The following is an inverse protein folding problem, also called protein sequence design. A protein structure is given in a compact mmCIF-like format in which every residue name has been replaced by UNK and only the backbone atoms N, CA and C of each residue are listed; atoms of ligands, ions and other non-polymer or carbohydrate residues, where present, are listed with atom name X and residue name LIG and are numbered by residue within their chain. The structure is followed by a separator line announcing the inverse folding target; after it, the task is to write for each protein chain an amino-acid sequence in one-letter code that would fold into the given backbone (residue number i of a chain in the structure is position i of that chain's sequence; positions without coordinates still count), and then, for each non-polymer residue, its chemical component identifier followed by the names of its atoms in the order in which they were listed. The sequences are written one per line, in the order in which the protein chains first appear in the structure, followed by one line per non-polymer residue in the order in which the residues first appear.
data_IF_403506999633
#
_entry.id   IF_403506999633
#
_cell.length_a   1.000
_cell.length_b   1.000
_cell.length_c   1.000
_cell.angle_alpha   90.00
_cell.angle_beta   90.00
_cell.angle_gamma   90.00
#
_symmetry.space_group_name_H-M   'P 1'
#
loop_
_entity.id
_entity.type
_entity.pdbx_description
1 polymer ?
#
# COMPACT_ATOMS: atom_id res chain seq x y z
N UNK A 1 -23.27 0.85 0.47
CA UNK A 1 -23.30 2.12 0.93
C UNK A 1 -22.16 1.76 2.69
N UNK A 2 -20.49 1.41 2.20
CA UNK A 2 -19.67 1.50 2.83
C UNK A 2 -19.56 1.96 3.47
N UNK A 3 -19.37 2.81 4.99
CA UNK A 3 -18.80 3.55 5.70
C UNK A 3 -17.17 3.13 5.70
N UNK A 4 -16.47 3.56 4.08
CA UNK A 4 -14.43 3.47 4.73
C UNK A 4 -14.36 4.40 5.90
N UNK A 5 -14.24 3.68 7.19
CA UNK A 5 -13.51 4.97 8.15
C UNK A 5 -12.22 4.68 7.57
N UNK A 6 -11.48 5.67 7.10
CA UNK A 6 -10.28 6.38 6.71
C UNK A 6 -9.78 6.86 7.60
N UNK A 7 -8.93 5.74 9.06
CA UNK A 7 -8.32 6.72 10.24
C UNK A 7 -6.80 5.92 9.89
N UNK A 8 -5.93 7.28 8.81
CA UNK A 8 -4.81 6.88 9.25
C UNK A 8 -4.16 8.03 9.81
N UNK A 9 -4.08 7.85 11.57
CA UNK A 9 -3.67 7.82 12.42
C UNK A 9 -2.09 8.61 12.21
N UNK A 10 -1.96 10.14 12.01
CA UNK A 10 -0.90 10.51 12.14
C UNK A 10 -0.41 10.55 13.80
N UNK A 11 0.31 8.95 13.87
CA UNK A 11 0.74 9.01 15.22
C UNK A 11 1.95 9.51 15.94
N UNK A 12 2.18 10.30 16.81
CA UNK A 12 2.73 10.72 17.79
C UNK A 12 4.29 9.54 18.33
N UNK A 13 5.30 9.89 17.70
CA UNK A 13 6.30 9.01 18.14
C UNK A 13 6.33 8.52 19.50
N UNK A 14 6.08 6.90 19.71
CA UNK A 14 6.31 6.85 21.49
C UNK A 14 7.95 6.25 21.39
N UNK A 15 8.73 6.73 21.96
CA UNK A 15 9.91 6.12 22.27
C UNK A 15 9.68 4.83 22.79
N UNK A 16 9.88 4.12 22.17
CA UNK A 16 10.44 2.45 22.25
C UNK A 16 11.63 2.43 22.68
N UNK A 17 12.30 2.04 23.30
CA UNK A 17 13.45 2.20 24.13
C UNK A 17 14.76 0.80 22.24
N UNK A 18 15.30 1.96 22.14
CA UNK A 18 16.44 1.01 21.45
C UNK A 18 16.43 -0.23 21.70
N UNK A 19 16.82 -0.65 22.33
CA UNK A 19 17.10 -2.41 22.84
C UNK A 19 16.13 -3.15 22.41
N UNK A 20 14.73 -2.99 22.78
CA UNK A 20 13.74 -4.16 22.03
C UNK A 20 13.42 -3.96 20.83
N UNK A 21 13.56 -2.67 20.01
CA UNK A 21 13.52 -2.47 18.78
C UNK A 21 14.93 -3.46 17.89
N UNK A 22 16.34 -3.15 18.35
CA UNK A 22 17.31 -4.41 18.37
C UNK A 22 16.60 -5.67 18.61
N UNK A 23 16.52 -6.02 19.32
CA UNK A 23 15.87 -7.78 19.75
C UNK A 23 15.03 -7.91 18.55
N UNK A 24 13.60 -7.08 18.25
CA UNK A 24 13.27 -7.46 17.18
C UNK A 24 13.56 -7.48 15.73
N UNK A 25 14.27 -6.65 15.62
CA UNK A 25 15.09 -6.98 14.25
C UNK A 25 15.71 -8.13 13.83
N UNK A 26 16.76 -8.77 15.09
CA UNK A 26 17.39 -9.67 15.25
C UNK A 26 16.44 -10.53 14.93
N UNK A 27 15.30 -10.82 15.79
CA UNK A 27 14.51 -12.20 15.21
C UNK A 27 13.98 -11.87 13.98
N UNK A 28 14.26 -11.17 13.41
CA UNK A 28 12.93 -11.00 12.13
C UNK A 28 14.00 -11.45 10.74
N UNK A 29 15.70 -10.66 11.19
CA UNK A 29 16.56 -11.13 10.22
C UNK A 29 16.60 -12.37 9.87
N UNK A 30 16.51 -13.06 11.24
CA UNK A 30 17.19 -14.75 11.04
C UNK A 30 15.96 -15.54 9.91
N UNK A 31 15.38 -14.60 10.14
CA UNK A 31 13.73 -15.08 9.11
C UNK A 31 14.38 -15.14 7.65
N UNK A 32 14.24 -16.05 6.91
CA UNK A 32 14.86 -16.10 5.84
C UNK A 32 13.79 -17.33 4.65
N UNK A 33 13.64 -17.05 2.92
CA UNK A 33 12.32 -18.27 2.71
C UNK A 33 11.89 -17.02 1.95
N UNK A 34 11.26 -17.70 0.39
CA UNK A 34 10.85 -17.47 -0.73
C UNK A 34 9.35 -17.72 -0.52
N UNK A 35 9.00 -18.48 0.34
CA UNK A 35 7.57 -18.31 0.84
C UNK A 35 7.37 -17.50 2.07
N UNK A 36 5.91 -18.31 2.85
CA UNK A 36 4.97 -17.68 3.63
C UNK A 36 5.77 -18.08 5.37
N UNK A 37 6.39 -17.32 5.80
CA UNK A 37 7.01 -17.59 7.19
C UNK A 37 6.25 -18.13 8.56
N UNK A 38 6.15 -18.99 9.21
CA UNK A 38 5.43 -19.11 10.40
C UNK A 38 6.23 -18.18 11.67
N UNK A 39 5.43 -17.39 11.73
CA UNK A 39 6.24 -16.17 12.91
C UNK A 39 6.02 -16.84 14.30
N UNK A 40 4.83 -17.77 14.21
CA UNK A 40 4.81 -18.65 15.75
C UNK A 40 5.47 -19.86 15.65
N UNK A 41 6.49 -20.14 14.85
CA UNK A 41 7.40 -21.30 14.93
C UNK A 41 8.89 -20.37 15.28
N UNK A 42 9.10 -19.44 14.76
CA UNK A 42 10.39 -18.41 15.35
C UNK A 42 10.64 -17.90 16.68
N UNK A 43 9.46 -17.52 17.26
CA UNK A 43 9.35 -16.92 18.89
C UNK A 43 9.72 -15.50 18.28
N UNK A 44 9.27 -14.61 17.50
CA UNK A 44 9.33 -13.58 17.18
C UNK A 44 8.69 -12.95 18.54
N UNK A 45 9.24 -11.68 19.23
CA UNK A 45 8.90 -11.01 20.72
C UNK A 45 8.02 -10.11 20.54
N UNK A 46 6.77 -9.93 21.62
CA UNK A 46 6.57 -8.71 21.73
C UNK A 46 5.16 -8.57 20.73
N UNK A 47 4.62 -6.96 20.52
CA UNK A 47 3.50 -7.45 19.90
C UNK A 47 3.17 -7.75 18.49
N UNK A 48 4.10 -7.93 17.45
CA UNK A 48 4.21 -8.72 16.28
C UNK A 48 3.97 -9.84 16.55
N UNK A 49 4.62 -10.67 17.59
CA UNK A 49 4.52 -11.94 17.43
C UNK A 49 3.24 -12.52 18.68
N UNK A 50 2.37 -11.32 18.98
CA UNK A 50 0.63 -11.58 19.82
C UNK A 50 0.39 -11.51 18.42
N UNK A 51 0.36 -10.64 17.88
CA UNK A 51 -0.80 -10.48 16.86
C UNK A 51 -1.00 -11.34 15.56
N UNK A 52 0.36 -11.61 15.16
CA UNK A 52 0.93 -12.16 13.66
C UNK A 52 1.39 -13.44 13.45
N UNK A 53 1.05 -14.08 12.42
CA UNK A 53 1.33 -15.77 12.47
C UNK A 53 1.84 -15.71 11.00
N UNK A 54 1.84 -14.71 10.27
CA UNK A 54 2.69 -15.16 8.70
C UNK A 54 3.81 -13.97 8.65
N UNK A 55 4.33 -14.46 8.08
CA UNK A 55 5.01 -13.04 7.37
C UNK A 55 5.72 -13.49 5.89
N UNK A 56 5.98 -12.10 5.26
CA UNK A 56 7.09 -12.36 3.59
C UNK A 56 7.29 -10.94 3.85
N UNK A 57 8.38 -10.49 2.83
CA UNK A 57 9.16 -9.64 2.74
C UNK A 57 9.73 -9.79 1.26
N UNK A 58 9.56 -8.12 1.32
CA UNK A 58 10.91 -8.18 -0.45
C UNK A 58 12.09 -7.51 -0.07
N UNK A 59 13.06 -8.06 -0.26
CA UNK A 59 14.27 -7.58 0.14
C UNK A 59 14.68 -6.04 -0.88
N UNK A 60 14.99 -4.45 -0.40
CA UNK A 60 15.22 -3.57 -1.45
C UNK A 60 17.00 -3.76 -1.52
N UNK A 61 17.52 -3.11 -2.27
CA UNK A 61 18.77 -3.27 -3.13
C UNK A 61 19.71 -2.40 -1.86
N UNK A 62 19.67 -2.01 -0.71
CA UNK A 62 20.55 -1.78 0.68
C UNK A 62 20.36 -2.90 1.43
N UNK A 63 19.48 -3.65 1.07
CA UNK A 63 19.65 -5.11 1.95
C UNK A 63 18.42 -5.02 2.90
N UNK A 64 18.06 -4.04 3.71
CA UNK A 64 16.92 -3.76 3.73
C UNK A 64 15.45 -4.32 3.55
N UNK A 65 14.47 -4.42 4.40
CA UNK A 65 13.52 -5.04 3.79
C UNK A 65 12.18 -4.35 4.38
N UNK A 66 11.20 -4.57 2.81
CA UNK A 66 10.26 -4.18 3.12
C UNK A 66 9.03 -5.41 3.57
N UNK A 67 8.55 -5.32 4.58
CA UNK A 67 7.62 -6.41 5.48
C UNK A 67 6.27 -6.61 5.08
N UNK A 68 5.52 -7.50 5.08
CA UNK A 68 4.02 -7.90 5.28
C UNK A 68 3.78 -8.43 6.64
N UNK A 69 2.93 -8.31 7.17
CA UNK A 69 2.80 -9.39 8.28
C UNK A 69 1.33 -9.85 8.16
N UNK A 70 0.66 -10.89 8.70
CA UNK A 70 -0.22 -11.28 8.32
C UNK A 70 -1.02 -12.18 9.93
N UNK A 71 -2.26 -12.06 10.05
CA UNK A 71 -3.02 -13.32 10.83
C UNK A 71 -3.53 -14.24 10.21
N UNK A 72 -3.56 -15.20 10.93
CA UNK A 72 -3.86 -16.33 10.87
C UNK A 72 -5.16 -16.64 9.83
N UNK A 73 -6.41 -15.80 9.49
CA UNK A 73 -6.87 -15.93 8.87
C UNK A 73 -6.50 -15.66 7.16
N UNK A 74 -5.74 -14.50 7.05
CA UNK A 74 -5.17 -14.38 6.02
C UNK A 74 -4.44 -15.65 4.94
N UNK A 75 -4.89 -16.02 3.87
CA UNK A 75 -4.30 -17.34 3.43
C UNK A 75 -2.92 -16.56 2.82
N UNK A 76 -1.76 -17.90 2.42
CA UNK A 76 -0.83 -17.81 2.14
C UNK A 76 -0.89 -17.20 0.40
N UNK A 77 -1.56 -17.68 -0.51
CA UNK A 77 -1.64 -17.25 -1.88
C UNK A 77 -1.80 -15.70 -1.21
N UNK A 78 -2.66 -14.90 -0.76
CA UNK A 78 -2.60 -13.28 0.14
C UNK A 78 -1.27 -12.79 0.06
N UNK A 79 -0.78 -13.61 1.51
CA UNK A 79 0.44 -13.15 1.65
C UNK A 79 0.98 -12.85 -0.42
N UNK A 80 1.41 -14.00 -0.58
CA UNK A 80 2.51 -13.98 -1.26
C UNK A 80 1.99 -12.77 -2.63
N UNK A 81 0.65 -12.82 -2.50
CA UNK A 81 -0.08 -12.06 -3.84
C UNK A 81 0.52 -10.65 -3.17
N UNK A 82 0.63 -10.28 -2.03
CA UNK A 82 0.50 -8.81 -1.60
C UNK A 82 2.26 -8.56 -2.05
N UNK A 83 3.13 -9.69 -2.25
CA UNK A 83 4.64 -9.60 -2.05
C UNK A 83 4.27 -8.84 -3.25
N UNK A 84 4.02 -9.67 -4.50
CA UNK A 84 4.36 -9.57 -6.24
C UNK A 84 3.33 -8.23 -6.47
N UNK A 85 2.76 -7.62 -5.63
CA UNK A 85 2.25 -6.19 -6.31
C UNK A 85 3.02 -5.48 -5.90
N UNK A 86 3.80 -5.37 -4.42
CA UNK A 86 4.72 -4.83 -3.93
C UNK A 86 6.62 -4.78 -4.83
N UNK A 87 6.55 -6.50 -5.51
CA UNK A 87 7.87 -6.64 -6.74
C UNK A 87 7.47 -5.56 -7.79
N UNK A 88 6.23 -5.74 -8.30
CA UNK A 88 5.78 -5.01 -9.21
C UNK A 88 5.82 -3.68 -9.29
N UNK A 89 5.49 -2.83 -8.44
CA UNK A 89 5.63 -1.05 -8.26
C UNK A 89 7.19 -0.89 -8.25
N UNK A 90 7.84 -1.61 -7.14
CA UNK A 90 9.19 -1.46 -7.49
C UNK A 90 10.34 -2.00 -8.23
N UNK A 91 10.07 -2.56 -9.40
CA UNK A 91 10.94 -3.22 -10.35
C UNK A 91 10.25 -3.01 -12.04
N UNK A 92 8.79 -2.06 -12.31
CA UNK A 92 8.26 -1.73 -13.18
C UNK A 92 8.84 -0.72 -13.57
N UNK A 93 9.41 -0.19 -14.95
CA UNK A 93 10.15 0.49 -15.54
C UNK A 93 9.32 1.52 -15.94
N UNK A 94 9.16 2.86 -15.74
CA UNK A 94 7.85 4.15 -16.23
C UNK A 94 8.65 4.39 -17.28
N UNK A 95 7.95 5.23 -18.07
CA UNK A 95 8.32 6.26 -19.10
C UNK A 95 9.71 6.81 -18.77
N UNK A 96 9.35 7.68 -17.25
CA UNK A 96 10.38 8.61 -16.93
C UNK A 96 11.28 7.92 -15.39
N UNK A 97 10.61 7.37 -14.85
CA UNK A 97 11.08 6.68 -13.57
C UNK A 97 11.66 5.63 -13.78
N UNK A 98 13.06 4.69 -14.72
CA UNK A 98 13.64 3.96 -14.42
C UNK A 98 14.27 3.25 -13.35
N UNK A 99 14.91 2.02 -13.09
CA UNK A 99 15.26 1.44 -11.90
C UNK A 99 15.88 1.80 -11.09
N UNK A 100 16.46 2.82 -11.54
CA UNK A 100 17.25 3.83 -10.37
C UNK A 100 16.44 4.62 -9.50
N UNK A 101 15.40 5.44 -9.83
CA UNK A 101 14.51 5.61 -8.90
C UNK A 101 13.74 4.60 -8.32
N UNK A 102 13.34 3.55 -8.74
CA UNK A 102 12.44 2.55 -7.95
C UNK A 102 13.64 1.80 -7.11
N UNK A 103 14.67 1.64 -6.98
CA UNK A 103 15.54 1.48 -5.83
C UNK A 103 15.53 2.74 -5.11
N UNK A 104 15.51 3.93 -5.06
CA UNK A 104 15.35 4.53 -4.03
C UNK A 104 14.37 4.33 -3.34
N UNK A 105 13.11 4.96 -4.01
CA UNK A 105 11.69 4.08 -3.47
C UNK A 105 11.73 2.97 -2.09
N UNK A 106 12.52 1.92 -2.75
CA UNK A 106 12.60 0.48 -2.33
C UNK A 106 13.46 0.92 -1.11
N UNK A 107 14.54 1.67 -1.50
CA UNK A 107 15.46 1.77 -0.15
C UNK A 107 14.53 2.94 0.66
N UNK A 108 14.06 3.53 0.52
CA UNK A 108 13.58 4.42 1.66
C UNK A 108 12.33 3.81 2.67
N UNK A 109 11.31 2.95 1.42
CA UNK A 109 10.38 2.29 1.83
C UNK A 109 11.17 1.03 3.42
N UNK A 110 12.17 0.08 3.04
CA UNK A 110 13.14 -0.37 3.85
C UNK A 110 13.66 0.63 5.16
N UNK A 111 14.14 1.70 4.70
CA UNK A 111 15.16 2.70 6.08
C UNK A 111 13.92 2.90 6.88
N UNK A 112 12.45 3.29 6.37
CA UNK A 112 11.90 3.78 7.09
C UNK A 112 10.94 2.54 7.82
N UNK A 113 11.43 1.47 7.82
CA UNK A 113 10.31 0.11 8.63
C UNK A 113 9.11 0.45 8.09
N UNK A 114 8.83 0.65 6.59
CA UNK A 114 6.94 0.41 6.37
C UNK A 114 6.80 -1.09 6.11
N UNK A 115 5.81 -1.56 6.82
CA UNK A 115 5.35 -2.51 6.77
C UNK A 115 3.51 -2.42 6.06
N UNK A 116 2.90 -3.83 5.38
CA UNK A 116 1.55 -4.09 5.19
C UNK A 116 1.43 -4.93 6.37
N UNK A 117 0.27 -4.71 6.97
CA UNK A 117 -0.30 -5.01 7.97
C UNK A 117 -1.46 -6.19 7.62
N UNK A 118 -1.82 -7.03 7.64
CA UNK A 118 -2.62 -8.03 6.66
C UNK A 118 -3.23 -8.51 7.66
N UNK A 119 -5.00 -8.18 7.86
CA UNK A 119 -5.41 -8.86 8.44
C UNK A 119 -7.29 -9.81 8.40
N UNK A 120 -7.45 -10.43 8.92
CA UNK A 120 -8.62 -11.08 8.31
C UNK A 120 -9.77 -10.58 8.09
N UNK A 121 -10.03 -9.39 8.83
CA UNK A 121 -10.83 -8.43 8.97
C UNK A 121 -10.89 -6.61 9.27
N UNK A 122 -11.29 -5.57 9.12
CA UNK A 122 -11.18 -4.64 9.51
C UNK A 122 -11.56 -4.72 11.17
N UNK A 123 -12.71 -5.41 11.78
CA UNK A 123 -12.96 -5.59 13.47
C UNK A 123 -11.78 -6.49 13.69
N UNK A 124 -10.65 -6.84 13.35
CA UNK A 124 -9.86 -7.55 13.90
C UNK A 124 -8.97 -6.47 13.75
N UNK A 125 -8.25 -5.20 12.90
CA UNK A 125 -7.48 -4.39 13.36
C UNK A 125 -8.13 -3.44 14.09
N UNK A 126 -9.37 -3.36 14.07
CA UNK A 126 -9.66 -2.24 15.38
C UNK A 126 -9.26 -2.61 16.54
N UNK A 127 -10.03 -3.66 16.96
CA UNK A 127 -9.49 -4.91 18.13
C UNK A 127 -8.14 -4.55 18.49
N UNK A 128 -7.42 -4.48 17.73
CA UNK A 128 -5.95 -4.61 18.13
C UNK A 128 -4.90 -3.41 17.71
N UNK A 129 -5.67 -2.08 17.49
CA UNK A 129 -5.28 -0.70 16.78
C UNK A 129 -4.01 -0.24 17.65
N UNK A 130 -3.91 0.09 19.05
CA UNK A 130 -3.11 -0.25 20.07
C UNK A 130 -1.79 -0.60 19.68
N UNK A 131 -1.81 -1.86 20.01
CA UNK A 131 -0.87 -2.69 19.52
C UNK A 131 -0.14 -2.44 18.47
N UNK A 132 -0.81 -2.59 17.13
CA UNK A 132 -0.52 -2.14 16.05
C UNK A 132 0.46 -0.96 16.31
N UNK A 133 0.05 0.42 16.87
CA UNK A 133 1.08 1.29 16.86
C UNK A 133 1.99 1.08 17.52
N UNK A 134 2.05 0.24 18.17
CA UNK A 134 3.33 0.01 19.02
C UNK A 134 4.15 -0.73 18.81
N UNK A 135 4.29 -1.57 17.55
CA UNK A 135 5.00 -2.11 16.81
C UNK A 135 6.56 -1.53 16.07
N UNK A 136 6.34 0.07 16.12
CA UNK A 136 7.26 0.86 15.73
C UNK A 136 7.30 0.54 14.26
N UNK A 137 6.44 0.44 13.23
CA UNK A 137 6.84 0.35 12.07
C UNK A 137 5.37 1.23 11.19
N UNK A 138 5.96 1.76 10.27
CA UNK A 138 5.43 2.69 9.50
C UNK A 138 4.49 1.54 8.62
N UNK A 139 3.11 1.66 8.97
CA UNK A 139 2.16 0.70 8.22
C UNK A 139 1.41 1.11 7.51
N UNK A 140 0.84 0.13 6.86
CA UNK A 140 -0.63 0.02 5.62
C UNK A 140 -1.45 -1.63 6.36
N UNK A 141 -2.49 -1.10 6.77
CA UNK A 141 -3.58 -2.33 7.02
C UNK A 141 -4.08 -2.53 5.22
N UNK A 142 -4.47 -3.87 5.51
CA UNK A 142 -4.94 -4.78 4.42
C UNK A 142 -6.04 -5.67 4.85
N UNK A 143 -7.10 -5.98 3.96
CA UNK A 143 -8.18 -6.63 4.94
C UNK A 143 -8.10 -7.91 3.77
N UNK A 144 -8.31 -9.09 4.32
CA UNK A 144 -8.35 -10.55 3.93
C UNK A 144 -9.98 -10.11 2.87
N UNK A 145 -10.99 -9.89 3.45
CA UNK A 145 -12.45 -9.52 2.81
C UNK A 145 -12.64 -8.67 1.71
N UNK A 146 -10.87 -7.66 1.22
CA UNK A 146 -11.06 -7.26 -0.21
C UNK A 146 -10.27 -7.19 -0.98
N UNK A 147 -9.16 -8.34 -0.54
CA UNK A 147 -8.16 -8.68 -1.14
C UNK A 147 -8.27 -9.66 -2.48
N UNK A 148 -7.37 -10.31 -3.36
CA UNK A 148 -7.45 -10.94 -3.99
C UNK A 148 -8.31 -12.38 -3.65
N UNK A 149 -9.51 -12.49 -4.59
CA UNK A 149 -10.48 -13.84 -4.56
C UNK A 149 -11.28 -13.30 -3.26
N UNK A 150 -11.68 -12.73 -2.79
CA UNK A 150 -12.49 -12.18 -1.58
C UNK A 150 -13.76 -11.14 -1.83
N UNK A 151 -13.84 -10.95 -2.99
CA UNK A 151 -14.79 -9.83 -3.50
C UNK A 151 -14.79 -9.08 -4.43
N UNK A 152 -15.78 -8.26 -4.40
CA UNK A 152 -16.09 -7.37 -6.03
C UNK A 152 -14.84 -6.36 -6.34
N UNK A 153 -14.09 -6.14 -5.70
CA UNK A 153 -12.35 -5.48 -6.02
C UNK A 153 -11.88 -5.88 -5.18
N UNK A 154 -10.71 -6.17 -5.77
CA UNK A 154 -9.32 -6.22 -5.21
C UNK A 154 -8.31 -4.96 -4.89
N UNK A 155 -8.67 -4.57 -3.53
CA UNK A 155 -7.76 -3.43 -2.85
C UNK A 155 -6.69 -3.65 -2.55
N UNK A 156 -6.14 -4.83 -2.73
CA UNK A 156 -4.52 -4.95 -2.80
C UNK A 156 -3.61 -4.26 -3.64
N UNK A 157 -3.96 -3.38 -4.27
CA UNK A 157 -3.26 -2.28 -5.28
C UNK A 157 -3.01 -1.26 -4.73
N UNK A 158 -4.57 -0.54 -4.31
CA UNK A 158 -4.82 0.44 -3.55
C UNK A 158 -4.26 0.63 -2.03
N UNK A 159 -4.23 0.00 -1.17
CA UNK A 159 -3.32 -0.23 -0.07
C UNK A 159 -2.24 -0.22 -0.22
N UNK A 160 -1.82 -1.90 -1.06
CA UNK A 160 0.19 -1.57 -1.51
C UNK A 160 0.58 0.02 -1.91
N UNK A 161 -0.37 0.63 -2.45
CA UNK A 161 0.15 2.16 -3.67
C UNK A 161 0.17 2.75 -2.33
N UNK A 162 -0.80 3.20 -1.33
CA UNK A 162 -0.65 3.91 0.09
C UNK A 162 0.82 4.09 0.70
N UNK A 163 0.88 3.03 0.98
CA UNK A 163 2.76 2.51 1.27
C UNK A 163 3.34 2.70 0.81
N UNK A 164 3.88 2.54 -0.87
CA UNK A 164 4.73 2.81 -1.78
C UNK A 164 4.98 4.68 -1.53
N UNK A 165 3.60 4.79 -1.97
CA UNK A 165 3.58 6.35 -2.14
C UNK A 165 4.01 7.13 -0.68
N UNK A 166 2.89 7.11 0.21
CA UNK A 166 3.42 7.87 1.73
C UNK A 166 5.03 7.32 2.20
N UNK A 167 5.21 6.34 2.00
CA UNK A 167 6.84 5.65 2.85
C UNK A 167 7.72 5.62 1.29
N UNK A 168 7.85 5.47 0.49
CA UNK A 168 8.41 5.59 -1.04
C UNK A 168 8.36 6.62 -1.93
N UNK A 169 7.44 6.94 -2.33
CA UNK A 169 7.81 7.69 -3.24
C UNK A 169 7.44 9.48 -2.91
N UNK A 170 6.61 9.63 -2.01
CA UNK A 170 6.04 11.26 -1.52
C UNK A 170 7.89 11.77 -0.79
N UNK A 171 8.56 10.79 -0.09
CA UNK A 171 9.57 11.20 0.84
C UNK A 171 10.89 11.60 -0.28
N UNK A 172 10.79 10.93 -1.47
CA UNK A 172 12.07 10.59 -2.54
C UNK A 172 11.84 11.15 -3.47
N UNK A 173 11.02 11.44 -4.16
CA UNK A 173 10.37 12.37 -5.50
C UNK A 173 9.71 13.18 -5.16
N UNK A 174 10.36 14.28 -5.06
CA UNK A 174 9.29 15.33 -4.02
C UNK A 174 8.71 15.94 -6.21
N UNK A 175 9.58 16.25 -6.91
CA UNK A 175 8.89 17.07 -8.42
C UNK A 175 7.52 16.22 -8.65
N UNK A 176 7.88 14.39 -8.48
CA UNK A 176 6.87 13.43 -8.64
C UNK A 176 5.59 13.91 -7.83
N UNK A 177 5.62 13.89 -6.28
CA UNK A 177 4.68 13.91 -5.68
C UNK A 177 4.28 15.54 -5.88
N UNK A 178 5.12 16.69 -6.57
CA UNK A 178 4.02 18.18 -6.83
C UNK A 178 3.15 17.48 -7.57
N UNK A 179 3.46 16.95 -8.73
CA UNK A 179 3.14 16.40 -9.93
C UNK A 179 1.46 15.74 -9.41
N UNK A 180 1.62 14.62 -8.50
CA UNK A 180 0.29 14.02 -7.92
C UNK A 180 -0.75 15.26 -7.43
N UNK A 181 0.20 15.92 -6.66
CA UNK A 181 -0.88 16.73 -5.54
C UNK A 181 -1.62 18.15 -6.72
N UNK A 182 -0.70 18.35 -7.75
CA UNK A 182 -1.39 19.03 -8.41
C UNK A 182 -2.51 18.69 -9.26
N UNK A 183 -2.33 17.81 -10.03
CA UNK A 183 -3.72 16.52 -10.62
C UNK A 183 -4.46 16.39 -9.79
N UNK A 184 -4.26 16.54 -8.51
CA UNK A 184 -5.56 16.70 -7.30
C UNK A 184 -6.34 17.20 -7.72
N UNK A 185 -5.46 18.38 -7.41
CA UNK A 185 -6.12 20.04 -7.18
C UNK A 185 -7.07 20.03 -9.09
N UNK A 186 -5.95 20.18 -9.72
CA UNK A 186 -7.14 19.98 -10.54
C UNK A 186 -7.93 19.35 -11.38
N UNK A 187 -8.13 17.68 -10.79
CA UNK A 187 -9.38 16.63 -11.02
C UNK A 187 -10.55 17.23 -10.04
N UNK A 188 -9.73 18.08 -8.71
CA UNK A 188 -10.85 18.43 -7.87
C UNK A 188 -11.86 19.82 -8.06
N UNK A 189 -10.96 20.76 -9.21
CA UNK A 189 -11.79 21.80 -9.31
C UNK A 189 -12.37 21.76 -10.60
N UNK A 190 -12.00 20.76 -11.21
CA UNK A 190 -12.98 20.02 -12.88
C UNK A 190 -14.34 19.51 -12.24
N UNK A 191 -14.09 18.99 -10.67
CA UNK A 191 -14.96 17.97 -10.72
C UNK A 191 -14.99 16.49 -11.22
N UNK A 192 -13.77 16.45 -11.61
CA UNK A 192 -13.44 14.79 -12.31
C UNK A 192 -13.64 14.02 -10.94
N UNK A 193 -12.90 14.28 -10.09
CA UNK A 193 -12.44 13.80 -8.63
C UNK A 193 -12.72 14.43 -7.68
N UNK A 194 -13.79 13.63 -6.28
CA UNK A 194 -15.09 14.44 -5.36
C UNK A 194 -14.21 13.58 -4.24
N UNK A 195 -13.52 13.88 -3.50
CA UNK A 195 -12.97 12.90 -2.03
C UNK A 195 -13.74 12.99 -1.30
N UNK A 196 -13.85 11.95 -0.32
CA UNK A 196 -15.29 11.48 0.36
C UNK A 196 -14.98 12.67 1.51
N UNK A 197 -16.04 13.09 2.00
CA UNK A 197 -16.61 13.97 2.99
C UNK A 197 -16.03 13.98 4.57
N UNK A 198 -15.63 12.48 5.09
CA UNK A 198 -14.85 12.74 6.22
C UNK A 198 -13.28 12.30 5.87
N UNK A 199 -12.87 12.36 4.84
CA UNK A 199 -11.65 11.88 4.11
C UNK A 199 -10.53 13.61 4.76
N UNK A 200 -9.60 13.16 5.26
CA UNK A 200 -8.43 14.44 6.02
C UNK A 200 -7.80 15.22 4.62
N UNK A 201 -7.35 16.39 4.56
CA UNK A 201 -7.47 17.18 3.35
C UNK A 201 -5.98 17.08 2.66
N UNK A 202 -5.17 16.32 3.63
CA UNK A 202 -3.69 15.58 3.63
C UNK A 202 -3.77 14.52 2.59
N UNK A 203 -5.19 13.38 3.02
CA UNK A 203 -5.28 12.51 2.20
C UNK A 203 -5.88 12.45 0.61
N UNK A 204 -6.41 13.41 0.48
CA UNK A 204 -6.98 13.72 -0.97
C UNK A 204 -5.55 13.73 -2.47
N UNK A 205 -4.58 13.48 -2.16
CA UNK A 205 -3.54 13.46 -3.71
C UNK A 205 -3.27 11.85 -3.01
N UNK A 206 -3.57 11.15 -2.16
CA UNK A 206 -3.10 9.52 -1.87
C UNK A 206 -3.64 8.88 -1.96
N UNK A 207 -5.88 9.52 -2.05
CA UNK A 207 -7.19 8.52 -2.74
C UNK A 207 -6.70 8.88 -3.92
N UNK A 208 -6.67 9.84 -4.65
CA UNK A 208 -6.74 10.39 -5.86
C UNK A 208 -5.65 9.39 -6.66
N UNK A 209 -4.40 9.43 -6.42
CA UNK A 209 -3.67 8.51 -6.99
C UNK A 209 -3.92 6.66 -6.97
N UNK A 210 -4.28 6.39 -5.88
CA UNK A 210 -5.21 5.09 -5.67
C UNK A 210 -6.15 4.90 -6.70
N UNK A 211 -7.26 5.79 -7.00
CA UNK A 211 -8.25 6.27 -7.50
C UNK A 211 -8.09 5.70 -9.45
N UNK A 212 -6.45 6.78 -9.86
CA UNK A 212 -6.08 6.53 -11.08
C UNK A 212 -5.44 5.11 -11.05
N UNK A 213 -5.04 4.66 -9.91
CA UNK A 213 -4.15 3.41 -10.28
C UNK A 213 -5.60 2.21 -10.14
N UNK A 214 -6.06 2.00 -9.22
CA UNK A 214 -7.30 0.86 -10.03
C UNK A 214 -7.92 1.41 -11.23
N UNK A 215 -8.39 2.42 -11.57
CA UNK A 215 -9.25 2.54 -12.72
C UNK A 215 -7.60 1.99 -14.40
N UNK A 216 -6.75 2.68 -14.10
CA UNK A 216 -5.21 2.23 -14.67
C UNK A 216 -5.52 0.55 -14.86
N UNK A 217 -5.87 -0.18 -13.80
CA UNK A 217 -5.54 -1.71 -13.87
C UNK A 217 -6.68 -1.93 -14.39
N UNK A 218 -7.60 -1.74 -14.87
CA UNK A 218 -9.52 -2.07 -14.40
C UNK A 218 -10.01 -2.73 -13.68
N UNK A 219 -9.67 -1.95 -12.03
CA UNK A 219 -9.71 -3.10 -11.05
C UNK A 219 -11.48 -2.60 -10.70
N UNK A 220 -12.40 -1.81 -11.48
CA UNK A 220 -13.14 -1.14 -11.09
C UNK A 220 -14.70 -0.76 -12.14
N UNK A 221 -14.24 -1.50 -13.51
CA UNK A 221 -14.99 -1.65 -14.96
C UNK A 221 -16.41 -1.88 -14.90
N UNK A 222 -16.58 -2.92 -13.48
CA UNK A 222 -17.72 -3.67 -13.16
C UNK A 222 -18.39 -2.68 -12.37
N UNK A 223 -18.69 -1.59 -12.06
CA UNK A 223 -19.45 -0.41 -11.01
C UNK A 223 -19.66 1.00 -11.66
N UNK A 224 -21.38 1.32 -11.61
CA UNK A 224 -21.84 2.34 -11.90
C UNK A 224 -21.69 2.82 -12.88
N UNK A 225 -21.05 2.62 -13.58
CA UNK A 225 -20.02 4.04 -14.67
C UNK A 225 -18.89 5.11 -13.71
N UNK A 226 -18.45 4.90 -12.61
CA UNK A 226 -17.95 5.67 -11.78
C UNK A 226 -16.93 4.71 -10.95
N UNK A 227 -15.92 4.98 -10.38
CA UNK A 227 -15.55 4.61 -9.28
C UNK A 227 -15.70 4.66 -8.17
N UNK A 228 -16.82 4.69 -7.21
CA UNK A 228 -17.67 4.79 -5.83
C UNK A 228 -17.95 6.05 -6.29
N UNK A 229 -18.83 6.36 -7.12
CA UNK A 229 -19.17 7.81 -7.44
C UNK A 229 -18.35 8.88 -7.12
N UNK A 230 -17.04 8.87 -6.95
CA UNK A 230 -15.92 9.95 -6.62
C UNK A 230 -15.03 10.20 -7.39
N UNK A 231 -14.52 8.96 -7.91
CA UNK A 231 -13.94 8.76 -9.80
C UNK A 231 -14.78 9.01 -10.86
N UNK A 232 -14.81 10.27 -11.86
CA UNK A 232 -15.25 10.17 -12.59
C UNK A 232 -14.98 9.00 -13.73
N UNK A 233 -14.04 8.68 -14.44
CA UNK A 233 -13.26 7.15 -14.81
C UNK A 233 -13.90 5.87 -14.14
N UNK A 234 -14.25 4.58 -14.73
CA UNK A 234 -14.23 3.60 -14.09
C UNK A 234 -13.54 2.82 -15.03
N UNK A 235 -12.94 2.84 -16.02
CA UNK A 235 -12.00 1.98 -17.02
C UNK A 235 -10.81 2.93 -17.30
N UNK A 236 -9.74 1.91 -17.45
CA UNK A 236 -8.40 2.69 -18.19
C UNK A 236 -8.71 3.53 -19.48
N UNK A 237 -9.28 2.77 -19.97
CA UNK A 237 -10.16 3.66 -21.64
C UNK A 237 -10.68 5.21 -21.13
N UNK A 238 -11.32 4.82 -20.08
CA UNK A 238 -12.49 6.29 -19.88
C UNK A 238 -11.29 7.34 -18.96
N UNK A 239 -10.12 6.49 -18.07
CA UNK A 239 -9.35 7.47 -17.85
C UNK A 239 -8.07 8.25 -18.38
N UNK A 240 -7.60 7.38 -19.61
CA UNK A 240 -6.63 8.08 -20.73
C UNK A 240 -7.89 9.37 -21.24
N UNK A 241 -8.85 9.26 -21.76
CA UNK A 241 -9.74 10.06 -22.45
C UNK A 241 -10.45 11.63 -21.17
N UNK A 242 -10.37 11.39 -20.19
CA UNK A 242 -10.97 12.21 -19.26
C UNK A 242 -10.07 12.57 -18.02
N UNK A 243 -9.25 11.59 -17.98
CA UNK A 243 -8.09 12.38 -17.28
C UNK A 243 -6.54 11.80 -17.33
N UNK A 244 -6.75 12.22 -18.86
CA UNK A 244 -5.19 12.05 -19.47
C UNK A 244 -3.94 12.19 -18.15
N UNK A 245 -4.41 13.15 -17.57
CA UNK A 245 -2.50 13.28 -16.27
C UNK A 245 -2.53 12.46 -15.46
N UNK A 246 -3.80 12.02 -14.92
CA UNK A 246 -3.70 10.93 -14.08
C UNK A 246 -2.89 9.56 -15.06
N UNK A 247 -3.65 9.57 -16.05
CA UNK A 247 -2.93 8.00 -16.94
C UNK A 247 -1.64 8.60 -16.99
N UNK A 248 -0.79 9.45 -16.91
CA UNK A 248 0.49 9.85 -17.36
C UNK A 248 1.22 9.87 -15.98
N UNK A 249 0.48 10.18 -15.43
CA UNK A 249 1.52 9.71 -13.71
C UNK A 249 1.94 8.51 -13.46
N UNK A 250 0.65 7.48 -13.72
CA UNK A 250 1.08 5.91 -14.09
C UNK A 250 1.93 5.80 -14.99
N UNK A 251 2.02 5.55 -15.95
CA UNK A 251 3.04 5.81 -17.39
C UNK A 251 4.33 6.47 -16.96
N UNK A 252 4.43 7.51 -16.05
CA UNK A 252 5.51 8.07 -15.97
C UNK A 252 6.55 7.11 -15.18
N UNK A 253 6.18 6.78 -14.00
CA UNK A 253 6.00 5.85 -12.72
C UNK A 253 6.24 4.53 -12.99
N UNK A 254 5.16 3.85 -13.18
CA UNK A 254 5.33 2.77 -13.50
C UNK A 254 5.57 1.69 -14.65
N UNK A 255 5.32 2.57 -16.09
CA UNK A 255 5.23 2.19 -17.02
C UNK A 255 3.49 1.19 -17.62
N UNK A 256 3.64 0.89 -18.78
CA UNK A 256 2.50 -0.28 -19.07
C UNK A 256 2.44 -1.21 -18.11
N UNK A 257 1.72 -1.62 -16.67
CA UNK A 257 1.37 -2.65 -15.92
C UNK A 257 -0.16 -3.03 -16.18
N UNK A 258 -0.32 -4.51 -15.48
CA UNK A 258 -1.08 -5.28 -15.74
C UNK A 258 -1.38 -5.84 -14.56
N UNK A 259 -2.38 -6.22 -13.48
CA UNK A 259 -2.77 -7.47 -13.02
C UNK A 259 -1.83 -8.18 -13.06
N UNK A 260 -1.01 -8.73 -11.77
CA UNK A 260 0.12 -9.41 -11.78
C UNK A 260 -0.69 -10.95 -11.29
N UNK A 261 -2.13 -11.05 -11.12
CA UNK A 261 -2.73 -12.21 -11.41
C UNK A 261 -4.19 -11.69 -12.40
N UNK A 262 -4.90 -12.67 -12.56
CA UNK A 262 -5.86 -12.30 -13.84
C UNK A 262 -7.35 -13.19 -12.94
#
# INVERSE_FOLDING_TARGET
MIKKHFLIGLIFMVVVSSCVKEKLYSELSDLYGTGVIEIGTHNVSGNIGEIFSKYVYTTAPNGGRIEVFGTSGVSDDQMIYAREIIEQYLTSDGLIYKQKHKAIIANSLANRRSAIVFWDSENQYEANIDKVSAIGYNVQDLYATESWGSGRRDASYEEILHLVHNYGIAPTLFEYQSRIQKANDDAIKSGLWSPWGDLPKADFDDEYFAAVMDCYLGLWEDQDGTMGGTYKPSSRAEMKDQDPVGYKLILDLFGEIEPVRK
#
